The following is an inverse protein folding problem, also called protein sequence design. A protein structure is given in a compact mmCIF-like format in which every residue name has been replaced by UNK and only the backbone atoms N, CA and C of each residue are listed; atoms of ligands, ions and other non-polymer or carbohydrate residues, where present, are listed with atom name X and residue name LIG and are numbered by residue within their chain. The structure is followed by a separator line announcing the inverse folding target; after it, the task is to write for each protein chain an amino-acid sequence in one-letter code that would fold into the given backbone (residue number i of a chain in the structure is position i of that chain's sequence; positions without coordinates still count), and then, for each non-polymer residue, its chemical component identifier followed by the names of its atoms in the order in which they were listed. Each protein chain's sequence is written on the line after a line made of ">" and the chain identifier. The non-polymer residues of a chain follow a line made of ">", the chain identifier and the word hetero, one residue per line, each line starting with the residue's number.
data_IF_766380708656
#
_entry.id   IF_766380708656
#
_cell.length_a   1.000
_cell.length_b   1.000
_cell.length_c   1.000
_cell.angle_alpha   90.00
_cell.angle_beta   90.00
_cell.angle_gamma   90.00
#
_symmetry.space_group_name_H-M   'P 1'
#
loop_
_entity.id
_entity.type
_entity.pdbx_description
1 polymer ?
#
# COMPACT_ATOMS: atom_id res chain seq x y z
N UNK A 1 25.90 -9.41 4.41
CA UNK A 1 26.27 -8.96 3.68
C UNK A 1 25.31 -8.72 2.64
N UNK A 2 24.33 -7.64 2.25
CA UNK A 2 23.20 -7.22 1.11
C UNK A 2 23.45 -7.90 0.00
N UNK A 3 22.96 -8.60 -0.71
CA UNK A 3 23.37 -9.02 -2.14
C UNK A 3 22.10 -8.97 -3.03
N UNK A 4 21.06 -7.82 -2.91
CA UNK A 4 19.91 -7.09 -3.41
C UNK A 4 20.23 -7.15 -4.91
N UNK A 5 21.54 -6.12 -5.04
CA UNK A 5 22.10 -5.80 -6.56
C UNK A 5 22.43 -6.99 -7.37
N UNK A 6 22.66 -8.14 -6.84
CA UNK A 6 22.93 -9.20 -7.70
C UNK A 6 22.02 -9.85 -8.33
N UNK A 7 20.20 -10.02 -8.39
CA UNK A 7 18.87 -10.23 -7.97
C UNK A 7 17.94 -9.28 -8.98
N UNK A 8 18.11 -7.99 -8.76
CA UNK A 8 17.74 -7.09 -9.26
C UNK A 8 18.09 -5.44 -9.26
N UNK A 9 18.29 -4.88 -10.11
CA UNK A 9 18.72 -3.69 -10.93
C UNK A 9 18.18 -2.92 -9.85
N UNK A 10 18.33 -0.93 -9.36
CA UNK A 10 17.69 -0.55 -8.38
C UNK A 10 16.77 0.24 -8.61
N UNK A 11 15.58 0.16 -7.67
CA UNK A 11 14.18 0.58 -7.90
C UNK A 11 14.32 1.99 -8.92
N UNK A 12 13.07 2.04 -10.07
CA UNK A 12 12.98 2.81 -10.74
C UNK A 12 14.02 3.44 -11.86
N UNK A 13 15.06 2.50 -12.16
CA UNK A 13 16.75 2.50 -12.87
C UNK A 13 15.51 2.55 -13.95
N UNK A 14 16.48 3.22 -15.29
CA UNK A 14 16.27 2.70 -17.14
C UNK A 14 16.44 1.48 -16.86
N UNK A 15 17.54 0.17 -16.44
CA UNK A 15 17.67 -0.28 -16.96
C UNK A 15 16.40 -1.59 -16.06
N UNK A 16 16.01 -1.37 -15.07
CA UNK A 16 14.96 -1.74 -14.28
C UNK A 16 13.56 -2.27 -15.10
N UNK A 17 13.43 -1.02 -15.42
CA UNK A 17 12.56 -0.18 -16.48
C UNK A 17 12.31 -1.10 -17.84
N UNK A 18 13.41 -1.53 -18.15
CA UNK A 18 13.54 -2.25 -19.79
C UNK A 18 12.58 -3.31 -19.57
N UNK A 19 13.60 -3.94 -18.07
CA UNK A 19 13.46 -5.66 -17.87
C UNK A 19 11.79 -6.13 -17.58
N UNK A 20 11.57 -4.52 -16.96
CA UNK A 20 10.25 -4.65 -16.63
C UNK A 20 9.19 -5.14 -17.43
N UNK A 21 9.49 -4.14 -18.35
CA UNK A 21 8.78 -4.18 -20.07
C UNK A 21 8.91 -4.95 -20.69
N UNK A 22 10.12 -5.75 -20.91
CA UNK A 22 10.93 -7.41 -21.60
C UNK A 22 9.59 -8.28 -20.89
N UNK A 23 9.46 -8.60 -19.78
CA UNK A 23 8.93 -9.54 -18.92
C UNK A 23 7.07 -9.53 -19.00
N UNK A 24 6.44 -7.85 -19.21
CA UNK A 24 5.36 -7.45 -19.32
C UNK A 24 5.22 -7.86 -20.98
N UNK A 25 5.55 -7.59 -21.59
CA UNK A 25 5.42 -8.11 -23.09
C UNK A 25 5.32 -9.42 -23.29
N UNK A 26 5.86 -10.27 -22.58
CA UNK A 26 5.72 -11.83 -22.41
C UNK A 26 4.54 -12.39 -21.70
N UNK A 27 4.14 -11.48 -20.82
CA UNK A 27 2.67 -12.05 -19.86
C UNK A 27 1.68 -11.15 -20.18
N UNK A 28 1.02 -10.74 -21.03
CA UNK A 28 -0.18 -10.92 -21.90
C UNK A 28 -1.29 -9.62 -21.24
N UNK A 29 -1.30 -9.66 -19.61
CA UNK A 29 -1.66 -9.53 -18.64
C UNK A 29 -1.78 -7.43 -18.42
N UNK A 30 -3.02 -7.14 -18.81
CA UNK A 30 -2.91 -5.18 -18.13
C UNK A 30 -4.18 -5.34 -17.60
N UNK A 31 -4.01 -4.71 -16.91
CA UNK A 31 -5.28 -3.66 -16.34
C UNK A 31 -4.91 -2.45 -16.37
N UNK A 32 -5.13 -1.36 -17.09
CA UNK A 32 -4.82 0.02 -16.76
C UNK A 32 -5.54 0.62 -15.40
N UNK A 33 -4.96 0.51 -13.95
CA UNK A 33 -5.30 1.54 -12.79
C UNK A 33 -4.94 3.09 -13.52
N UNK A 34 -5.63 3.49 -13.10
CA UNK A 34 -5.97 5.02 -13.25
C UNK A 34 -5.63 5.47 -11.64
N UNK A 35 -4.85 6.52 -11.59
CA UNK A 35 -4.09 6.83 -9.99
C UNK A 35 -6.02 7.36 -9.16
N UNK A 36 -5.78 6.59 -8.11
CA UNK A 36 -6.74 7.43 -7.36
C UNK A 36 -6.16 8.75 -6.38
N UNK A 37 -7.12 9.45 -6.43
CA UNK A 37 -6.66 10.97 -5.64
C UNK A 37 -6.79 10.75 -4.04
N UNK A 38 -7.31 9.42 -3.93
CA UNK A 38 -6.84 9.60 -2.22
C UNK A 38 -5.96 8.43 -2.19
N UNK A 39 -5.28 8.88 -1.14
CA UNK A 39 -4.28 7.58 -0.82
C UNK A 39 -4.22 7.59 0.38
N UNK A 40 -3.81 6.25 0.77
CA UNK A 40 -3.97 5.72 2.13
C UNK A 40 -1.86 4.98 2.32
N UNK A 41 -1.76 5.49 3.74
CA UNK A 41 -0.84 5.52 4.23
C UNK A 41 -0.65 4.71 5.42
N UNK A 42 -0.11 3.41 5.68
CA UNK A 42 0.21 2.65 6.53
C UNK A 42 1.87 2.81 7.16
N UNK A 43 1.26 3.48 8.23
CA UNK A 43 2.40 3.72 9.55
C UNK A 43 2.54 2.62 10.97
N UNK A 44 3.57 1.19 10.02
CA UNK A 44 3.36 0.43 11.46
C UNK A 44 4.38 0.77 12.31
N UNK A 45 4.33 0.80 13.83
CA UNK A 45 5.31 0.78 14.91
C UNK A 45 6.98 0.42 14.32
N UNK A 46 8.24 1.12 15.08
CA UNK A 46 9.30 0.77 14.35
C UNK A 46 9.60 -0.66 14.96
N UNK A 47 9.01 -0.91 16.23
CA UNK A 47 9.29 -2.47 16.93
C UNK A 47 8.19 -3.10 17.61
N UNK A 48 7.24 -3.74 17.63
CA UNK A 48 6.36 -4.71 18.30
C UNK A 48 7.04 -5.55 19.20
N UNK A 49 6.43 -5.80 20.49
CA UNK A 49 6.37 -6.88 21.47
C UNK A 49 5.00 -7.71 21.36
N UNK A 50 5.60 -8.96 21.70
CA UNK A 50 3.81 -10.62 21.81
C UNK A 50 3.62 -10.22 23.24
N UNK A 51 3.69 -8.93 24.18
CA UNK A 51 3.43 -8.70 25.06
C UNK A 51 2.72 -7.42 25.91
N UNK A 52 2.49 -6.97 24.52
CA UNK A 52 2.44 -5.44 24.69
C UNK A 52 1.58 -4.93 23.48
N UNK A 53 0.65 -3.75 23.26
CA UNK A 53 -0.78 -3.92 22.14
C UNK A 53 0.42 -3.00 21.00
N UNK A 54 -0.30 -3.27 19.77
CA UNK A 54 0.22 -2.41 18.70
C UNK A 54 -0.50 -1.58 18.06
N UNK A 55 -0.18 -0.55 18.26
CA UNK A 55 -0.91 0.72 17.60
C UNK A 55 -0.30 0.77 15.93
N UNK A 56 -1.07 0.86 15.13
CA UNK A 56 -0.80 1.03 13.79
C UNK A 56 -1.69 2.15 13.43
N UNK A 57 -1.12 3.02 12.86
CA UNK A 57 -1.71 4.61 12.14
C UNK A 57 -2.05 4.34 10.84
N UNK A 58 -3.58 4.99 10.48
CA UNK A 58 -3.87 5.04 8.92
C UNK A 58 -4.02 6.35 8.55
N UNK A 59 -3.25 7.15 7.69
CA UNK A 59 -3.60 8.11 7.16
C UNK A 59 -4.32 8.20 5.98
N UNK A 60 -5.15 9.07 5.83
CA UNK A 60 -5.73 9.15 4.48
C UNK A 60 -5.76 10.61 3.55
N UNK A 61 -5.13 10.38 2.97
CA UNK A 61 -4.85 12.10 2.34
C UNK A 61 -5.93 12.07 1.15
N UNK A 62 -6.51 13.39 0.64
CA UNK A 62 -7.29 13.42 -0.68
C UNK A 62 -5.86 14.27 -1.36
N UNK A 63 -5.87 14.36 -2.19
CA UNK A 63 -5.21 15.20 -3.02
C UNK A 63 -5.73 15.98 -3.94
N UNK A 64 -7.05 15.20 -4.25
CA UNK A 64 -8.23 15.94 -5.17
C UNK A 64 -8.60 17.79 -4.29
N UNK A 65 -9.75 18.73 -5.31
CA UNK A 65 -9.80 19.80 -4.70
C UNK A 65 -10.96 19.57 -4.07
N UNK A 66 -11.87 18.21 -4.83
CA UNK A 66 -13.22 17.81 -4.45
C UNK A 66 -13.08 17.21 -2.96
N UNK A 67 -14.48 17.18 -2.23
CA UNK A 67 -14.27 16.45 -0.84
C UNK A 67 -14.85 15.11 -1.57
N UNK A 68 -14.22 14.06 -0.65
CA UNK A 68 -14.52 12.48 -0.94
C UNK A 68 -15.12 11.56 0.14
N UNK A 69 -15.93 10.92 -0.43
CA UNK A 69 -16.16 10.11 0.83
C UNK A 69 -15.46 8.76 0.83
N UNK A 70 -14.82 8.28 1.72
CA UNK A 70 -14.07 6.58 0.99
C UNK A 70 -14.32 5.92 2.39
N UNK A 71 -14.81 4.92 1.92
CA UNK A 71 -15.05 4.09 2.55
C UNK A 71 -14.02 2.72 2.34
N UNK A 72 -13.53 1.89 3.76
CA UNK A 72 -11.93 1.30 3.74
C UNK A 72 -12.55 0.09 4.21
N UNK A 73 -12.47 -1.59 4.50
CA UNK A 73 -12.47 -2.42 5.01
C UNK A 73 -11.22 -2.53 5.91
N UNK A 74 -10.90 -2.30 7.02
CA UNK A 74 -9.54 -3.22 7.13
C UNK A 74 -9.90 -4.14 7.99
N UNK A 75 -8.68 -5.32 7.58
CA UNK A 75 -8.54 -6.46 8.12
C UNK A 75 -7.54 -6.64 8.46
N UNK A 76 -7.58 -7.90 9.84
CA UNK A 76 -5.91 -7.98 10.70
C UNK A 76 -6.32 -8.92 10.50
N UNK A 77 -5.14 -10.02 9.85
CA UNK A 77 -4.90 -11.55 10.05
C UNK A 77 -3.23 -11.84 10.42
N UNK A 78 -3.50 -12.79 11.02
CA UNK A 78 -2.17 -13.51 11.20
C UNK A 78 -1.64 -15.05 10.49
N UNK A 79 0.04 -14.03 9.81
CA UNK A 79 0.56 -14.76 8.85
C UNK A 79 1.29 -16.03 9.40
N UNK A 80 1.67 -16.55 8.61
CA UNK A 80 2.82 -17.69 8.75
C UNK A 80 4.02 -16.87 7.99
N UNK A 81 5.34 -17.12 8.39
CA UNK A 81 6.91 -16.71 7.43
C UNK A 81 6.61 -16.77 6.08
N UNK A 82 5.30 -17.77 5.33
CA UNK A 82 5.54 -17.68 3.77
C UNK A 82 4.10 -16.84 3.34
N UNK A 83 3.33 -16.62 4.67
CA UNK A 83 2.44 -15.41 3.83
C UNK A 83 1.01 -16.23 4.15
N UNK A 84 0.79 -17.24 4.20
CA UNK A 84 -0.43 -18.06 4.55
C UNK A 84 -1.04 -17.65 5.51
N UNK A 85 -2.48 -16.94 5.34
CA UNK A 85 -3.47 -16.60 6.68
C UNK A 85 -3.65 -18.50 7.65
N UNK A 86 -3.29 -17.75 8.71
CA UNK A 86 -4.02 -18.52 10.17
C UNK A 86 -5.26 -18.62 10.57
N UNK A 87 -5.31 -17.03 10.84
CA UNK A 87 -6.48 -16.53 11.21
C UNK A 87 -6.75 -15.22 10.70
N UNK A 88 -8.38 -14.42 11.10
CA UNK A 88 -8.64 -13.22 11.00
C UNK A 88 -8.99 -12.88 12.46
N UNK A 89 -7.99 -11.75 12.84
CA UNK A 89 -7.81 -11.36 14.23
C UNK A 89 -9.49 -9.82 14.32
N UNK A 90 -9.26 -9.34 13.45
CA UNK A 90 -10.15 -8.25 13.31
C UNK A 90 -10.91 -8.01 12.23
N UNK A 91 -11.90 -7.69 11.74
CA UNK A 91 -12.81 -7.10 10.51
C UNK A 91 -13.78 -5.72 10.94
N UNK A 92 -13.29 -4.84 10.01
CA UNK A 92 -14.28 -3.43 10.25
C UNK A 92 -14.39 -2.68 9.01
N UNK A 93 -15.22 -2.22 9.14
CA UNK A 93 -15.98 -0.86 8.21
C UNK A 93 -15.69 0.12 9.05
N UNK A 94 -14.67 1.28 7.78
CA UNK A 94 -14.85 2.46 8.06
C UNK A 94 -15.54 3.22 7.12
N UNK A 95 -15.97 4.31 7.29
CA UNK A 95 -16.15 4.97 6.37
C UNK A 95 -15.96 6.47 7.12
N UNK A 96 -15.26 7.39 5.38
CA UNK A 96 -14.84 9.04 6.39
C UNK A 96 -15.01 9.85 5.52
N UNK A 97 -15.49 11.17 5.60
CA UNK A 97 -15.58 12.22 4.81
C UNK A 97 -14.01 12.89 4.93
N UNK A 98 -13.36 13.17 3.88
CA UNK A 98 -12.03 13.68 3.42
C UNK A 98 -12.11 15.06 2.61
N UNK A 99 -12.21 16.27 3.26
CA UNK A 99 -11.93 17.65 2.71
C UNK A 99 -11.29 17.51 1.57
N UNK A 100 -11.33 18.20 0.22
CA UNK A 100 -10.68 18.65 -0.74
C UNK A 100 -9.64 19.23 -0.02
N UNK A 101 -8.31 19.56 -0.73
CA UNK A 101 -7.38 20.54 -0.28
C UNK A 101 -7.45 21.40 -1.53
N UNK A 102 -8.44 22.39 -0.33
CA UNK A 102 -8.91 23.76 -1.62
C UNK A 102 -7.95 24.72 -0.97
N UNK A 103 -6.88 24.99 -2.61
CA UNK A 103 -5.71 26.00 -2.88
C UNK A 103 -7.14 27.44 -2.71
N UNK A 104 -6.77 28.08 -1.78
CA UNK A 104 -6.87 29.82 -2.34
C UNK A 104 -6.24 29.89 -3.31
N UNK A 105 -6.75 29.88 -4.12
CA UNK A 105 -6.18 30.93 -5.70
C UNK A 105 -6.83 32.60 -5.06
#
# INVERSE_FOLDING_TARGET
>A
MDITATYKYPDNSPTERIIQTKIRMRRKQYRNISPSPVSIIISPPACVSFTSDCYIYFTLNNASRTNCKVKFRLTIVSVNYKGTVLQTLMEELYETQLAGNGGID
#
